data_IF_458287472413
#
_entry.id   IF_458287472413
#
_cell.length_a   1.000
_cell.length_b   1.000
_cell.length_c   1.000
_cell.angle_alpha   90.00
_cell.angle_beta   90.00
_cell.angle_gamma   90.00
#
_symmetry.space_group_name_H-M   'P 1'
#
loop_
_entity.id
_entity.type
_entity.pdbx_description
1 polymer ?
#
# COMPACT_ATOMS: atom_id res chain seq x y z
N UNK A 1 -18.12 7.85 5.37
CA UNK A 1 -17.96 7.15 6.60
C UNK A 1 -16.98 6.13 6.69
N UNK A 2 -15.99 6.08 8.15
CA UNK A 2 -15.11 5.11 7.74
C UNK A 2 -15.43 3.62 8.82
N UNK A 3 -16.29 3.38 8.79
CA UNK A 3 -16.50 1.77 9.60
C UNK A 3 -15.95 1.76 10.67
N UNK A 4 -15.26 2.14 11.43
CA UNK A 4 -14.53 2.37 12.91
C UNK A 4 -13.30 1.96 12.15
N UNK A 5 -12.33 2.24 10.87
CA UNK A 5 -11.11 1.96 10.50
C UNK A 5 -10.07 3.45 10.71
N UNK A 6 -8.60 2.78 10.61
CA UNK A 6 -7.84 3.78 10.89
C UNK A 6 -7.27 4.03 9.44
N UNK A 7 -7.03 5.41 9.31
CA UNK A 7 -6.63 5.19 7.96
C UNK A 7 -4.95 6.48 7.92
N UNK A 8 -4.14 5.68 7.75
CA UNK A 8 -2.53 6.35 7.61
C UNK A 8 -2.42 7.18 6.27
N UNK A 9 -3.05 8.31 6.14
CA UNK A 9 -3.21 8.90 5.17
C UNK A 9 -1.79 9.99 5.13
N UNK A 10 -0.79 9.29 3.97
CA UNK A 10 0.67 9.36 3.53
C UNK A 10 0.87 10.10 2.21
N UNK A 11 -0.12 10.40 1.79
CA UNK A 11 -0.42 10.35 0.17
C UNK A 11 0.88 11.70 -0.71
N UNK A 12 1.75 12.23 0.19
CA UNK A 12 2.16 13.92 -0.47
C UNK A 12 3.81 13.02 -1.42
N UNK A 13 4.33 12.18 -0.56
CA UNK A 13 5.78 11.95 -1.26
C UNK A 13 5.79 10.43 -1.04
N UNK A 14 6.75 9.92 -2.10
CA UNK A 14 6.98 8.23 -1.47
C UNK A 14 8.15 8.03 -1.76
N UNK A 15 9.32 7.44 -1.42
CA UNK A 15 10.63 6.82 -1.30
C UNK A 15 10.72 5.96 -0.90
N UNK A 16 11.73 4.77 -0.92
CA UNK A 16 12.07 3.86 -0.25
C UNK A 16 11.94 3.95 0.86
N UNK A 17 12.66 4.76 1.68
CA UNK A 17 12.86 5.06 3.35
C UNK A 17 11.71 5.54 3.74
N UNK A 18 10.61 6.33 3.44
CA UNK A 18 9.92 6.85 4.04
C UNK A 18 8.56 5.67 3.79
N UNK A 19 8.55 5.15 2.41
CA UNK A 19 7.74 3.78 2.63
C UNK A 19 8.03 2.87 3.54
N UNK A 20 9.14 2.66 3.78
CA UNK A 20 9.61 1.75 4.54
C UNK A 20 9.08 2.29 6.38
N UNK A 21 9.56 3.13 6.54
CA UNK A 21 8.85 3.33 7.75
C UNK A 21 7.88 3.90 8.33
N UNK A 22 6.87 3.85 7.29
CA UNK A 22 5.65 3.73 7.26
C UNK A 22 4.64 2.17 7.09
N UNK A 23 5.28 1.41 6.89
CA UNK A 23 5.18 0.36 6.87
C UNK A 23 5.48 -0.08 8.37
N UNK A 24 6.00 0.18 8.80
CA UNK A 24 6.98 0.00 10.27
C UNK A 24 5.38 0.50 11.55
N UNK A 25 5.44 1.83 11.10
CA UNK A 25 4.52 2.01 11.73
C UNK A 25 2.78 0.99 11.33
N UNK A 26 2.28 1.23 10.54
CA UNK A 26 1.28 0.32 9.91
C UNK A 26 1.61 -1.39 10.99
N UNK A 27 2.69 -1.97 11.15
CA UNK A 27 3.09 -3.04 11.51
C UNK A 27 2.81 -3.10 13.13
N UNK A 28 2.23 -1.79 13.65
CA UNK A 28 2.07 -1.65 15.16
C UNK A 28 0.94 -1.18 14.96
N UNK A 29 0.28 -1.26 13.87
CA UNK A 29 -0.90 -0.40 14.22
C UNK A 29 -2.39 -1.77 14.96
N UNK A 30 -3.16 -1.51 15.35
CA UNK A 30 -4.32 -2.39 15.79
C UNK A 30 -5.18 -3.29 14.32
N UNK A 31 -5.51 -4.09 14.31
CA UNK A 31 -6.41 -5.26 13.54
C UNK A 31 -5.74 -5.69 12.39
N UNK A 32 -6.39 -5.89 11.39
CA UNK A 32 -5.78 -6.27 10.12
C UNK A 32 -4.86 -4.82 9.66
N UNK A 33 -3.79 -5.23 9.31
CA UNK A 33 -2.56 -4.03 8.63
C UNK A 33 -3.07 -4.41 7.19
N UNK A 34 -3.32 -3.32 6.49
CA UNK A 34 -3.55 -2.91 5.05
C UNK A 34 -2.56 -1.70 4.50
N UNK A 35 -1.73 -2.49 3.27
CA UNK A 35 -0.96 -1.52 3.09
C UNK A 35 -1.24 -1.04 1.32
N UNK A 36 -1.73 0.05 1.53
CA UNK A 36 -2.49 0.81 -0.36
C UNK A 36 -0.70 1.26 -1.01
N UNK A 37 -0.44 0.47 -1.63
CA UNK A 37 0.84 0.97 -2.18
C UNK A 37 0.95 1.47 -3.76
N UNK A 38 1.23 2.80 -4.33
CA UNK A 38 1.81 2.99 -5.85
C UNK A 38 3.01 3.15 -5.93
N UNK A 39 3.23 3.59 -7.24
CA UNK A 39 4.13 3.17 -7.40
C UNK A 39 5.10 4.92 -6.85
N UNK A 40 6.60 4.78 -6.80
CA UNK A 40 7.46 6.03 -6.36
C UNK A 40 7.86 6.53 -7.34
N UNK A 41 7.78 8.19 -7.77
CA UNK A 41 8.46 8.55 -8.79
C UNK A 41 9.99 8.73 -8.22
N UNK A 42 10.38 9.08 -9.76
CA UNK A 42 12.13 9.95 -9.49
C UNK A 42 12.88 9.21 -9.43
N UNK A 43 13.26 8.20 -9.28
CA UNK A 43 13.79 7.00 -8.64
C UNK A 43 14.93 6.68 -9.47
N UNK A 44 15.03 6.90 -10.55
CA UNK A 44 15.78 6.80 -11.94
C UNK A 44 16.19 5.26 -11.96
N UNK A 45 17.43 4.65 -12.60
CA UNK A 45 17.68 3.62 -13.20
C UNK A 45 17.35 2.04 -12.60
N UNK A 46 17.48 2.41 -11.18
CA UNK A 46 16.81 1.35 -10.20
C UNK A 46 15.57 1.34 -9.58
N UNK A 47 14.74 2.03 -10.54
CA UNK A 47 12.87 2.03 -9.91
C UNK A 47 12.47 0.54 -9.61
N UNK A 48 12.70 -0.11 -10.26
CA UNK A 48 11.95 -1.69 -9.92
C UNK A 48 12.81 -1.84 -8.69
N UNK A 49 14.48 -2.22 -8.65
CA UNK A 49 14.69 -2.40 -7.24
C UNK A 49 14.36 -1.97 -6.64
N UNK A 50 14.26 -1.30 -5.69
CA UNK A 50 13.95 0.16 -4.88
C UNK A 50 12.51 -0.58 -4.70
N UNK A 51 11.13 -0.36 -6.13
CA UNK A 51 9.75 -1.03 -5.16
C UNK A 51 9.85 -2.42 -5.42
N UNK A 52 10.98 -3.42 -5.43
CA UNK A 52 11.45 -4.88 -4.78
C UNK A 52 11.59 -4.45 -3.28
N UNK A 53 12.47 -2.97 -2.76
CA UNK A 53 13.23 -3.54 -1.01
C UNK A 53 11.93 -3.20 -0.54
N UNK A 54 10.71 -2.07 -0.88
CA UNK A 54 10.01 -2.01 -0.29
C UNK A 54 8.45 -3.02 0.04
N UNK A 55 8.85 -3.48 -1.36
CA UNK A 55 8.20 -5.02 -0.80
C UNK A 55 8.47 -6.36 -0.25
N UNK A 56 9.92 -6.14 0.15
CA UNK A 56 10.35 -7.41 1.01
C UNK A 56 10.05 -6.75 2.30
N UNK A 57 9.89 -5.04 2.31
CA UNK A 57 9.46 -4.82 3.32
C UNK A 57 8.18 -5.27 4.22
N UNK A 58 7.50 -5.49 3.38
CA UNK A 58 5.96 -5.91 3.68
C UNK A 58 5.80 -6.67 4.08
N UNK A 59 6.51 -7.68 3.30
CA UNK A 59 7.26 -9.63 3.98
C UNK A 59 7.22 -9.53 5.23
N UNK A 60 8.58 -9.08 5.38
CA UNK A 60 9.61 -8.32 6.71
C UNK A 60 8.48 -8.58 8.01
N UNK A 61 7.53 -7.21 8.09
CA UNK A 61 7.21 -6.72 8.98
C UNK A 61 5.70 -7.23 8.78
N UNK A 62 5.23 -8.24 8.29
CA UNK A 62 3.82 -9.17 7.94
C UNK A 62 2.72 -8.96 8.20
N UNK A 63 3.08 -7.69 7.40
CA UNK A 63 1.54 -6.78 7.15
C UNK A 63 0.87 -7.90 5.98
N UNK A 64 -0.55 -7.71 6.84
CA UNK A 64 -1.58 -8.99 6.56
C UNK A 64 -1.67 -8.94 5.12
N UNK A 65 -2.15 -7.08 4.77
CA UNK A 65 -2.52 -6.99 3.39
C UNK A 65 -1.69 -6.04 2.71
N UNK A 66 -1.50 -6.70 1.35
CA UNK A 66 -1.21 -5.55 0.43
C UNK A 66 -2.06 -5.17 -1.00
N UNK A 67 -2.71 -3.81 -0.77
CA UNK A 67 -3.24 -3.89 -2.38
C UNK A 67 -1.98 -2.64 -3.12
N UNK A 68 -2.13 -2.62 -4.46
CA UNK A 68 -1.17 -2.36 -5.17
C UNK A 68 -1.26 -1.41 -6.30
N UNK A 69 -0.88 -0.66 -6.98
CA UNK A 69 -1.27 0.11 -8.33
C UNK A 69 -0.40 0.93 -8.56
N UNK A 70 -0.18 0.45 -9.97
CA UNK A 70 0.91 0.96 -10.80
C UNK A 70 1.86 0.39 -12.11
N UNK A 71 2.40 0.91 -12.40
CA UNK A 71 3.62 -0.09 -13.48
C UNK A 71 4.41 -0.99 -12.70
N UNK A 72 5.26 -0.07 -11.75
CA UNK A 72 6.15 -0.88 -11.05
C UNK A 72 5.80 -1.35 -9.64
N UNK A 73 4.30 -1.27 -9.28
CA UNK A 73 4.07 -1.97 -7.98
C UNK A 73 3.62 -3.14 -8.08
N UNK A 74 3.88 -4.03 -9.21
CA UNK A 74 4.00 -5.51 -9.54
C UNK A 74 5.42 -5.78 -8.71
N UNK A 75 6.75 -4.83 -8.77
CA UNK A 75 7.60 -5.30 -7.93
C UNK A 75 7.33 -5.57 -6.62
N UNK A 76 6.38 -4.58 -6.67
CA UNK A 76 5.89 -4.87 -4.59
C UNK A 76 5.41 -5.95 -4.03
N UNK A 77 4.22 -6.39 -5.33
CA UNK A 77 3.74 -7.26 -4.78
C UNK A 77 4.36 -8.83 -5.43
N UNK A 78 5.23 -9.02 -6.04
CA UNK A 78 6.45 -9.91 -6.15
C UNK A 78 7.61 -10.20 -5.15
N UNK A 79 7.74 -9.38 -4.63
CA UNK A 79 8.72 -9.12 -3.82
C UNK A 79 7.97 -9.43 -1.81
N UNK A 80 6.57 -9.09 -1.90
CA UNK A 80 5.97 -9.26 -1.12
C UNK A 80 5.72 -10.56 -0.61
N UNK A 81 5.16 -11.14 -1.93
CA UNK A 81 5.22 -12.28 -1.68
C UNK A 81 5.68 -13.47 -1.42
N UNK A 82 7.19 -13.19 -2.32
CA UNK A 82 8.59 -13.83 -1.55
C UNK A 82 8.50 -14.05 -0.41
N UNK A 83 8.50 -13.10 0.50
CA UNK A 83 9.20 -12.74 2.01
C UNK A 83 7.71 -13.12 2.87
N UNK A 84 6.75 -12.98 2.14
CA UNK A 84 5.57 -13.80 2.91
C UNK A 84 4.87 -14.62 2.20
N UNK A 85 4.81 -15.20 2.27
CA UNK A 85 3.66 -16.32 1.34
C UNK A 85 1.93 -15.91 1.99
N UNK A 86 1.96 -16.06 3.40
CA UNK A 86 0.74 -15.60 3.65
C UNK A 86 0.32 -14.31 3.70
N UNK A 87 1.20 -13.59 3.01
CA UNK A 87 0.33 -11.92 2.90
C UNK A 87 -0.66 -12.33 1.96
N UNK A 88 -1.91 -11.49 1.77
CA UNK A 88 -2.83 -11.42 1.32
C UNK A 88 -2.39 -10.37 0.04
N UNK A 89 -2.22 -10.51 -1.39
CA UNK A 89 -1.49 -9.56 -2.31
C UNK A 89 -2.72 -9.09 -3.63
N UNK A 90 -2.97 -8.30 -3.68
CA UNK A 90 -4.22 -7.53 -4.93
C UNK A 90 -3.22 -6.49 -5.93
N UNK A 91 -2.57 -6.89 -6.98
CA UNK A 91 -2.10 -6.04 -7.69
C UNK A 91 -3.32 -5.52 -8.89
N UNK A 92 -3.20 -4.10 -9.10
CA UNK A 92 -3.63 -3.91 -10.15
C UNK A 92 -2.92 -3.09 -11.13
N UNK A 93 -3.09 -2.30 -12.52
CA UNK A 93 -2.96 -1.78 -13.24
C UNK A 93 -2.93 -0.16 -13.37
N UNK A 94 -4.70 -0.42 -12.49
CA UNK A 94 -5.13 1.10 -12.35
C UNK A 94 -5.77 1.55 -11.28
N UNK A 95 -5.37 2.54 -10.55
CA UNK A 95 -5.92 3.34 -9.34
C UNK A 95 -7.15 2.98 -9.20
N UNK A 96 -7.96 3.02 -10.22
CA UNK A 96 -9.57 2.99 -10.31
C UNK A 96 -9.98 1.72 -9.64
N UNK A 97 -9.42 0.91 -10.47
CA UNK A 97 -9.64 -0.77 -9.99
C UNK A 97 -9.42 -1.20 -8.94
N UNK A 98 -8.16 -0.75 -8.16
CA UNK A 98 -7.60 -1.46 -6.83
C UNK A 98 -8.57 -0.32 -6.02
N UNK A 99 -9.22 0.30 -5.96
CA UNK A 99 -10.16 1.60 -5.07
C UNK A 99 -11.33 0.81 -4.96
N UNK A 100 -12.09 0.50 -6.14
CA UNK A 100 -13.46 -0.48 -5.84
C UNK A 100 -12.93 -1.72 -5.24
N UNK A 101 -11.89 -2.93 -5.50
CA UNK A 101 -11.65 -4.02 -4.70
C UNK A 101 -11.38 -3.52 -3.56
N UNK A 102 -10.88 -2.09 -2.89
CA UNK A 102 -10.54 -2.22 -1.75
C UNK A 102 -11.59 -1.83 -0.79
N UNK A 103 -12.59 -1.15 -1.47
CA UNK A 103 -13.62 -0.81 -1.01
C UNK A 103 -14.95 -1.80 -0.46
N UNK A 104 -14.99 -2.98 -1.08
CA UNK A 104 -15.41 -4.12 -1.01
C UNK A 104 -14.76 -5.22 0.07
N UNK A 105 -13.17 -4.82 -0.06
CA UNK A 105 -12.39 -5.38 0.97
C UNK A 105 -12.09 -4.94 2.66
N UNK A 106 -12.68 -3.77 3.15
CA UNK A 106 -11.90 -2.94 4.20
C UNK A 106 -13.23 -3.63 4.98
N UNK A 107 -12.88 -3.53 6.73
CA UNK A 107 -14.16 -3.70 7.47
C UNK A 107 -13.44 -2.68 8.63
N UNK A 108 -14.07 -2.63 9.27
CA UNK A 108 -14.37 -2.51 11.39
C UNK A 108 -13.05 -2.55 11.52
N UNK A 109 -12.14 -1.89 12.29
CA UNK A 109 -11.09 -2.54 12.52
C UNK A 109 -9.89 -2.48 12.05
N UNK A 110 -10.43 -2.63 11.14
CA UNK A 110 -9.17 -2.37 9.87
C UNK A 110 -7.98 -1.28 9.71
N UNK A 111 -6.81 -1.10 9.95
CA UNK A 111 -5.67 -0.06 9.86
C UNK A 111 -4.84 0.08 8.65
N UNK A 112 -5.72 1.11 7.93
CA UNK A 112 -4.96 0.79 6.43
C UNK A 112 -3.99 2.30 6.52
N UNK A 113 -2.59 1.96 5.73
CA UNK A 113 -1.64 2.88 4.91
C UNK A 113 -1.92 2.96 3.56
N UNK A 114 -2.21 4.61 3.16
CA UNK A 114 -1.95 4.98 1.75
C UNK A 114 -0.99 5.86 1.81
N UNK A 115 -0.39 5.36 0.39
CA UNK A 115 0.97 5.83 0.27
C UNK A 115 1.49 5.52 -0.49
N UNK A 116 1.54 6.86 -2.33
CA UNK A 116 2.37 6.83 -3.48
C UNK A 116 3.00 7.78 -3.63
N UNK A 117 3.03 7.82 -5.08
CA UNK A 117 4.02 9.42 -5.40
C UNK A 117 2.58 10.44 -5.62
N UNK A 118 3.13 11.40 -5.96
CA UNK A 118 2.03 12.25 -5.98
C UNK A 118 1.26 11.88 -7.24
N UNK A 119 2.23 11.76 -8.36
CA UNK A 119 1.01 12.03 -9.45
C UNK A 119 0.27 10.51 -9.61
N UNK A 120 0.32 9.59 -8.59
CA UNK A 120 -0.26 8.76 -8.01
C UNK A 120 -2.18 8.94 -7.81
N UNK A 121 -2.34 10.23 -7.52
CA UNK A 121 -3.40 10.82 -6.97
C UNK A 121 -3.85 10.04 -5.93
N UNK A 122 -3.28 9.20 -5.06
CA UNK A 122 -3.86 8.43 -4.12
C UNK A 122 -4.51 8.94 -3.02
N UNK A 123 -4.91 10.46 -2.97
CA UNK A 123 -5.87 10.74 -2.03
C UNK A 123 -7.35 11.01 -2.51
N UNK A 124 -7.45 10.56 -3.61
CA UNK A 124 -8.43 9.92 -3.88
C UNK A 124 -8.92 8.58 -3.87
N UNK A 125 -8.10 7.59 -2.99
CA UNK A 125 -8.30 6.85 -2.46
C UNK A 125 -8.91 6.61 -1.44
N UNK A 126 -7.95 7.55 -0.40
CA UNK A 126 -8.22 8.31 0.98
C UNK A 126 -9.81 8.31 0.88
N UNK A 127 -10.48 9.40 -0.09
CA UNK A 127 -11.62 10.07 0.13
C UNK A 127 -12.69 8.57 -0.32
N UNK A 128 -12.24 8.03 -1.34
CA UNK A 128 -12.82 6.39 -1.42
C UNK A 128 -13.42 5.52 -0.24
N UNK A 129 -12.03 5.54 0.42
CA UNK A 129 -12.19 5.04 1.59
C UNK A 129 -13.62 5.73 2.84
N UNK A 130 -13.04 6.88 2.47
CA UNK A 130 -14.24 7.77 3.82
C UNK A 130 -15.51 7.43 3.48
N UNK A 131 -16.12 7.11 2.19
CA UNK A 131 -17.59 7.06 1.84
C UNK A 131 -18.06 5.65 2.17
N UNK A 132 -17.20 4.76 2.65
CA UNK A 132 -17.79 2.94 2.86
C UNK A 132 -18.34 3.29 4.23
#
# INVERSE_FOLDING_TARGET
KTKGMTIIDDCYNANPVSMKTSLEVLSHAAGRSIAVLGDMGELGADEGKLHEEVGEAVGAYKIHTLFCAGELAENYANAARKGNPECEIYYFKEREEMTEALKAYVKDGDSILVKASHFMEFPKVVEALKSV
#
